data_IF_812227013617
#
_entry.id   IF_812227013617
#
_cell.length_a   1.000
_cell.length_b   1.000
_cell.length_c   1.000
_cell.angle_alpha   90.00
_cell.angle_beta   90.00
_cell.angle_gamma   90.00
#
_symmetry.space_group_name_H-M   'P 1'
#
loop_
_entity.id
_entity.type
_entity.pdbx_description
1 polymer ?
#
# COMPACT_ATOMS: atom_id res chain seq x y z
N UNK A 1 -35.57 -42.57 8.80
CA UNK A 1 -35.49 -42.50 10.45
C UNK A 1 -35.86 -40.96 10.30
N UNK A 2 -36.49 -40.69 11.99
CA UNK A 2 -36.83 -39.61 12.20
C UNK A 2 -36.01 -38.63 12.96
N UNK A 3 -36.18 -37.46 12.63
CA UNK A 3 -36.09 -36.24 13.33
C UNK A 3 -36.73 -35.20 13.47
N UNK A 4 -36.39 -35.34 14.83
CA UNK A 4 -37.64 -34.56 16.14
C UNK A 4 -37.09 -32.87 16.05
N UNK A 5 -37.87 -32.21 15.38
CA UNK A 5 -37.45 -30.71 15.51
C UNK A 5 -38.47 -30.11 16.62
N UNK A 6 -37.41 -29.39 18.00
CA UNK A 6 -38.43 -28.82 18.93
C UNK A 6 -38.36 -27.52 18.83
N UNK A 7 -39.56 -27.11 18.00
CA UNK A 7 -39.64 -25.69 18.10
C UNK A 7 -40.13 -24.55 19.64
N UNK A 8 -38.81 -24.16 20.18
CA UNK A 8 -38.96 -23.66 21.41
C UNK A 8 -39.22 -22.09 20.95
N UNK A 9 -40.49 -21.93 21.28
CA UNK A 9 -40.93 -19.73 20.85
C UNK A 9 -40.20 -19.40 22.41
N UNK A 10 -39.39 -19.16 22.17
CA UNK A 10 -38.76 -17.88 23.51
C UNK A 10 -39.35 -16.39 23.12
N UNK A 11 -40.14 -15.75 23.07
CA UNK A 11 -40.74 -14.76 23.12
C UNK A 11 -39.50 -13.72 24.22
N UNK A 12 -38.29 -13.09 23.28
CA UNK A 12 -37.46 -11.66 23.95
C UNK A 12 -38.36 -10.47 23.67
N UNK A 13 -38.55 -10.20 24.61
CA UNK A 13 -38.66 -8.57 25.20
C UNK A 13 -38.16 -7.78 24.37
N UNK A 14 -37.67 -6.85 23.59
CA UNK A 14 -36.81 -6.38 23.25
C UNK A 14 -36.86 -5.30 24.21
N UNK A 15 -35.71 -5.65 24.99
CA UNK A 15 -34.75 -4.25 26.24
C UNK A 15 -33.97 -3.60 24.32
N UNK A 16 -34.17 -2.41 24.02
CA UNK A 16 -33.13 -1.29 23.98
C UNK A 16 -31.93 -1.26 25.03
N UNK A 17 -31.37 -2.11 24.74
CA UNK A 17 -29.96 -1.94 25.31
C UNK A 17 -29.04 -0.78 24.80
N UNK A 18 -29.00 -0.04 25.12
CA UNK A 18 -28.20 1.34 25.31
C UNK A 18 -26.51 0.83 24.78
N UNK A 19 -25.78 0.50 24.04
CA UNK A 19 -24.69 -0.27 23.27
C UNK A 19 -23.69 0.87 24.30
N UNK A 20 -23.85 1.08 25.32
CA UNK A 20 -22.60 1.42 26.09
C UNK A 20 -21.30 1.16 25.81
N UNK A 21 -20.60 1.48 24.67
CA UNK A 21 -19.55 1.51 24.16
C UNK A 21 -18.44 1.55 25.75
N UNK A 22 -18.03 0.45 26.16
CA UNK A 22 -17.48 0.47 27.01
C UNK A 22 -15.96 0.51 26.31
N UNK A 23 -15.55 1.34 26.38
CA UNK A 23 -13.85 1.84 25.62
C UNK A 23 -13.10 1.38 27.06
N UNK A 24 -12.20 0.52 26.65
CA UNK A 24 -11.53 -0.24 27.00
C UNK A 24 -10.21 1.04 27.99
N UNK A 25 -10.08 0.35 28.86
CA UNK A 25 -8.66 1.51 29.32
C UNK A 25 -7.75 0.82 28.90
N UNK A 26 -6.53 2.68 29.06
CA UNK A 26 -5.36 2.21 28.65
C UNK A 26 -4.88 1.18 29.13
N UNK A 27 -4.45 1.32 30.35
CA UNK A 27 -4.08 0.04 31.32
C UNK A 27 -4.63 -1.46 30.24
N UNK A 28 -5.95 -1.81 30.32
CA UNK A 28 -6.14 -2.79 29.49
C UNK A 28 -5.75 -2.64 28.02
N UNK A 29 -5.87 -1.85 27.29
CA UNK A 29 -4.92 -1.66 26.34
C UNK A 29 -3.75 -2.32 25.80
N UNK A 30 -2.81 -1.53 26.85
CA UNK A 30 -1.35 -1.72 26.91
C UNK A 30 -0.65 -3.17 27.19
N UNK A 31 -2.31 -3.47 28.31
CA UNK A 31 -1.91 -5.20 28.61
C UNK A 31 -2.17 -6.23 27.32
N UNK A 32 -2.94 -5.49 26.43
CA UNK A 32 -3.09 -6.35 25.06
C UNK A 32 -2.24 -6.26 23.98
N UNK A 33 -1.20 -5.00 23.98
CA UNK A 33 -0.11 -4.68 23.24
C UNK A 33 0.92 -5.33 23.75
N UNK A 34 1.14 -5.66 25.15
CA UNK A 34 2.43 -6.56 25.81
C UNK A 34 2.49 -7.54 25.11
N UNK A 35 1.06 -8.32 25.45
CA UNK A 35 0.73 -9.74 25.18
C UNK A 35 0.59 -10.26 23.71
N UNK A 36 0.21 -9.08 22.82
CA UNK A 36 0.07 -9.28 21.45
C UNK A 36 1.80 -9.15 21.10
N UNK A 37 2.74 -8.17 21.27
CA UNK A 37 3.80 -7.63 20.78
C UNK A 37 4.75 -9.28 21.69
N UNK A 38 4.49 -9.46 22.59
CA UNK A 38 5.70 -10.66 23.05
C UNK A 38 5.56 -11.62 22.43
N UNK A 39 3.82 -12.00 22.02
CA UNK A 39 3.60 -13.40 21.30
C UNK A 39 4.20 -13.34 19.96
N UNK A 40 3.65 -12.47 18.93
CA UNK A 40 3.99 -12.06 17.93
C UNK A 40 5.39 -11.58 17.09
N UNK A 41 5.83 -10.24 17.46
CA UNK A 41 6.58 -9.42 17.21
C UNK A 41 7.99 -10.57 17.18
N UNK A 42 8.84 -9.95 16.03
CA UNK A 42 9.74 -10.32 15.28
C UNK A 42 11.43 -10.28 16.48
N UNK A 43 10.49 -9.20 17.30
CA UNK A 43 12.20 -9.04 18.32
C UNK A 43 11.63 -8.70 19.44
N UNK A 44 10.74 -9.50 19.92
CA UNK A 44 10.19 -9.45 21.00
C UNK A 44 11.38 -9.95 22.27
N UNK A 45 12.85 -10.93 21.92
CA UNK A 45 13.16 -10.96 23.17
C UNK A 45 14.12 -9.45 23.60
N UNK A 46 14.43 -8.35 22.38
CA UNK A 46 14.38 -7.45 22.97
C UNK A 46 13.83 -6.38 24.28
N UNK A 47 12.61 -6.86 24.57
CA UNK A 47 11.45 -6.07 25.57
C UNK A 47 12.06 -6.41 26.86
N UNK A 48 11.87 -5.15 27.80
CA UNK A 48 12.14 -4.84 28.76
C UNK A 48 11.68 -5.94 30.17
N UNK A 49 11.73 -6.50 31.24
CA UNK A 49 11.27 -7.63 31.71
C UNK A 49 9.50 -7.04 31.91
N UNK A 50 8.55 -7.55 32.11
CA UNK A 50 7.11 -6.79 32.11
C UNK A 50 6.82 -6.63 32.94
N UNK A 51 7.72 -6.62 34.75
CA UNK A 51 7.53 -6.28 36.08
C UNK A 51 7.76 -4.37 35.86
N UNK A 52 8.68 -4.36 34.80
CA UNK A 52 9.30 -2.92 34.04
C UNK A 52 8.81 -2.35 33.63
N UNK A 53 7.52 -2.73 33.34
CA UNK A 53 6.29 -1.89 31.97
C UNK A 53 6.06 -1.11 33.08
N UNK A 54 5.46 0.17 32.53
CA UNK A 54 4.37 0.92 32.95
C UNK A 54 3.07 1.22 32.52
N UNK A 55 2.14 0.28 32.54
CA UNK A 55 1.08 0.21 31.82
C UNK A 55 0.00 1.53 32.01
N UNK A 56 0.08 2.30 32.54
CA UNK A 56 -0.27 3.72 32.69
C UNK A 56 -0.14 4.32 31.80
N UNK A 57 0.85 4.24 31.10
CA UNK A 57 0.86 5.30 29.67
C UNK A 57 -0.15 5.21 28.79
N UNK A 58 -0.48 6.28 27.54
CA UNK A 58 -1.03 6.33 26.60
C UNK A 58 -0.29 5.21 25.84
N UNK A 59 -1.65 5.19 24.93
CA UNK A 59 -1.01 3.09 23.93
C UNK A 59 0.00 3.42 23.14
N UNK A 60 -0.06 4.55 22.90
CA UNK A 60 1.04 4.82 21.71
C UNK A 60 2.29 5.08 22.25
N UNK A 61 2.51 5.89 23.47
CA UNK A 61 3.87 5.79 23.97
C UNK A 61 4.39 4.64 24.19
N UNK A 62 3.18 3.57 24.99
CA UNK A 62 3.47 2.53 25.63
C UNK A 62 4.19 1.49 24.16
N UNK A 63 3.22 1.44 23.41
CA UNK A 63 3.88 0.67 21.69
C UNK A 63 5.06 0.95 21.56
N UNK A 64 5.34 2.62 21.69
CA UNK A 64 6.33 2.95 20.95
C UNK A 64 7.48 2.60 21.87
N UNK A 65 7.83 2.21 22.89
CA UNK A 65 8.50 1.97 24.00
C UNK A 65 9.27 0.34 23.76
N UNK A 66 8.13 -0.20 22.86
CA UNK A 66 8.29 -1.56 23.10
C UNK A 66 8.99 -1.60 21.29
N UNK A 67 9.28 -1.07 20.71
CA UNK A 67 9.99 -1.03 19.55
C UNK A 67 11.38 -1.23 19.49
N UNK A 68 11.60 -2.56 18.71
CA UNK A 68 13.62 -2.52 18.01
C UNK A 68 13.53 -1.36 17.63
N UNK A 69 14.88 -1.07 17.26
CA UNK A 69 15.65 0.13 16.80
C UNK A 69 15.72 -0.97 15.17
N UNK A 70 15.47 -2.12 15.02
CA UNK A 70 15.52 -3.13 13.98
C UNK A 70 14.43 -3.06 12.98
N UNK A 71 13.43 -2.52 13.87
CA UNK A 71 11.77 -2.19 13.37
C UNK A 71 11.77 -1.03 12.16
N UNK A 72 12.31 -0.70 11.79
CA UNK A 72 12.50 0.53 11.09
C UNK A 72 13.82 1.07 10.24
N UNK A 73 13.48 2.15 9.55
CA UNK A 73 14.24 2.50 8.87
C UNK A 73 14.83 4.43 9.20
N UNK A 74 16.06 4.53 9.69
CA UNK A 74 16.60 6.26 9.52
C UNK A 74 16.92 6.46 7.73
N UNK A 75 15.89 7.89 8.43
CA UNK A 75 15.37 8.75 7.24
C UNK A 75 15.90 9.89 7.65
N UNK A 76 16.48 11.19 6.66
CA UNK A 76 16.62 12.46 6.70
C UNK A 76 15.98 13.51 8.30
N UNK A 77 14.48 12.58 8.50
CA UNK A 77 14.21 13.11 9.72
C UNK A 77 13.43 12.99 10.80
N UNK A 78 14.44 11.46 10.54
CA UNK A 78 14.81 10.83 11.92
C UNK A 78 14.28 8.82 11.45
N UNK A 79 14.30 8.47 12.64
CA UNK A 79 13.63 7.01 12.69
C UNK A 79 11.94 6.40 12.29
N UNK A 80 12.11 5.86 11.24
CA UNK A 80 10.76 5.53 10.88
C UNK A 80 10.27 3.77 11.34
N UNK A 81 9.79 3.82 12.30
CA UNK A 81 9.20 2.41 12.52
C UNK A 81 8.23 1.81 11.68
N UNK A 82 8.45 0.33 11.24
CA UNK A 82 7.59 -0.28 10.10
C UNK A 82 6.45 -0.97 10.82
N UNK A 83 6.44 -1.01 12.25
CA UNK A 83 5.28 -1.15 13.21
C UNK A 83 4.85 0.00 13.36
N UNK A 84 2.96 -0.21 13.83
CA UNK A 84 2.34 0.81 13.89
C UNK A 84 1.03 0.07 14.68
N UNK A 85 0.51 1.56 15.51
CA UNK A 85 -0.98 0.76 16.17
C UNK A 85 -1.38 2.34 15.61
N UNK A 86 -2.71 1.73 15.47
CA UNK A 86 -3.68 2.79 15.12
C UNK A 86 -5.03 2.39 15.43
N UNK A 87 -5.91 3.68 16.24
CA UNK A 87 -7.17 3.17 17.10
C UNK A 87 -7.48 3.14 15.40
N UNK A 88 -8.62 1.96 15.59
CA UNK A 88 -9.81 1.60 15.28
C UNK A 88 -10.44 2.68 14.98
N UNK A 89 -10.73 3.48 14.78
CA UNK A 89 -11.24 4.29 14.07
C UNK A 89 -11.88 3.61 12.57
N UNK A 90 -13.12 3.67 12.04
CA UNK A 90 -13.39 3.22 10.88
C UNK A 90 -13.22 3.74 9.72
N UNK A 91 -11.82 3.31 9.73
CA UNK A 91 -10.67 4.29 9.13
C UNK A 91 -10.68 3.01 7.53
N UNK A 92 -11.27 3.63 6.87
CA UNK A 92 -11.34 2.79 5.48
C UNK A 92 -9.59 3.17 5.49
N UNK A 93 -9.20 2.50 4.40
CA UNK A 93 -8.11 2.01 3.60
C UNK A 93 -7.67 3.30 3.11
N UNK A 94 -6.39 3.52 2.86
CA UNK A 94 -6.10 4.52 1.82
C UNK A 94 -6.27 3.79 0.24
N UNK A 95 -6.92 3.02 0.28
CA UNK A 95 -7.06 2.12 -0.96
C UNK A 95 -8.64 1.92 -1.11
N UNK A 96 -9.34 1.95 0.22
CA UNK A 96 -10.85 2.16 -0.09
C UNK A 96 -11.41 2.83 -1.59
N UNK A 97 -12.58 2.70 -1.94
CA UNK A 97 -13.21 4.02 -2.33
C UNK A 97 -13.36 4.90 -1.71
N UNK A 98 -12.74 5.91 -1.22
CA UNK A 98 -12.83 6.85 -0.36
C UNK A 98 -13.11 8.06 -1.02
N UNK A 99 -13.89 9.04 -0.22
CA UNK A 99 -14.19 10.83 -0.81
C UNK A 99 -12.75 10.67 -0.90
N UNK A 100 -12.29 11.34 -2.30
CA UNK A 100 -11.48 11.61 -2.57
C UNK A 100 -11.44 12.88 -3.63
N UNK A 101 -10.09 13.69 -4.20
CA UNK A 101 -10.17 14.85 -5.36
C UNK A 101 -10.03 13.36 -6.37
N UNK A 102 -9.33 12.20 -6.42
CA UNK A 102 -8.79 11.21 -7.22
C UNK A 102 -7.43 11.22 -7.97
N UNK A 103 -6.81 11.64 -6.81
CA UNK A 103 -5.01 12.39 -7.02
C UNK A 103 -4.30 11.86 -6.12
N UNK A 104 -3.26 11.35 -6.31
CA UNK A 104 -1.45 11.38 -5.46
C UNK A 104 -0.61 12.70 -6.08
N UNK A 105 -0.25 12.80 -4.25
CA UNK A 105 1.00 13.74 -4.98
C UNK A 105 2.38 13.54 -3.80
N UNK A 106 2.86 13.96 -4.63
CA UNK A 106 4.43 14.30 -3.36
C UNK A 106 4.47 15.77 -2.76
N UNK A 107 5.12 15.93 -1.72
CA UNK A 107 5.16 17.11 -1.28
C UNK A 107 6.64 17.61 -1.28
N UNK A 108 7.22 18.74 -1.79
CA UNK A 108 7.86 20.22 -2.12
C UNK A 108 8.33 20.96 -1.09
N UNK A 109 9.61 21.30 -0.21
CA UNK A 109 9.82 22.41 0.24
C UNK A 109 10.53 23.31 -0.79
N UNK A 110 9.56 24.48 -1.19
CA UNK A 110 11.22 25.60 -1.88
C UNK A 110 11.62 26.44 -1.56
N UNK A 111 13.13 26.94 -1.26
CA UNK A 111 13.41 27.92 -0.96
C UNK A 111 13.47 29.21 -2.05
N UNK A 112 13.23 30.08 -1.58
CA UNK A 112 13.43 31.26 -2.83
C UNK A 112 13.54 32.56 -1.49
N UNK A 113 14.51 33.89 -2.30
CA UNK A 113 14.64 34.50 -1.11
C UNK A 113 14.85 34.34 -0.03
N UNK A 114 14.90 33.63 1.14
CA UNK A 114 14.96 33.21 2.41
C UNK A 114 13.80 32.86 2.91
N UNK A 115 12.51 32.34 2.14
CA UNK A 115 11.11 31.94 2.40
C UNK A 115 11.41 30.79 2.07
N UNK A 116 10.11 30.05 2.19
CA UNK A 116 10.28 28.41 2.31
C UNK A 116 8.89 28.25 2.14
N UNK A 117 8.09 27.69 0.74
CA UNK A 117 7.01 27.57 0.33
C UNK A 117 6.79 26.10 0.06
N UNK A 118 5.49 25.35 0.55
CA UNK A 118 4.88 24.32 -0.03
C UNK A 118 4.30 23.85 -0.69
N UNK A 119 4.83 23.05 -1.61
CA UNK A 119 4.32 22.52 -2.88
C UNK A 119 4.19 21.47 -2.81
N UNK A 120 3.13 20.73 -4.05
CA UNK A 120 2.98 19.77 -3.95
C UNK A 120 3.30 19.03 -5.83
N UNK A 121 3.65 18.12 -5.91
CA UNK A 121 3.97 17.67 -7.52
C UNK A 121 2.58 16.43 -7.53
N UNK A 122 2.20 16.42 -8.55
CA UNK A 122 0.87 15.23 -8.86
C UNK A 122 1.33 14.13 -9.79
N UNK A 123 1.48 12.82 -8.93
CA UNK A 123 2.20 11.93 -9.44
C UNK A 123 1.50 10.89 -10.26
N UNK A 124 -0.03 10.82 -10.09
CA UNK A 124 -1.15 10.47 -10.94
C UNK A 124 -2.88 10.73 -10.53
N UNK A 125 -3.58 11.04 -11.53
CA UNK A 125 -4.63 10.71 -11.36
C UNK A 125 -5.51 9.64 -11.50
N UNK A 126 -6.93 9.60 -10.75
CA UNK A 126 -7.31 8.45 -11.16
C UNK A 126 -8.63 8.78 -12.18
N UNK A 127 -8.67 7.78 -13.04
CA UNK A 127 -10.12 7.69 -13.47
C UNK A 127 -11.07 8.11 -13.25
N UNK A 128 -12.13 9.06 -14.11
CA UNK A 128 -13.81 9.29 -13.52
C UNK A 128 -13.60 9.86 -12.06
N UNK A 129 -12.68 10.79 -11.99
CA UNK A 129 -12.48 11.22 -10.64
C UNK A 129 -12.75 13.05 -10.86
N UNK A 130 -12.75 14.10 -9.73
CA UNK A 130 -12.86 15.17 -9.95
C UNK A 130 -11.76 16.04 -10.40
N UNK A 131 -10.52 15.42 -10.00
CA UNK A 131 -9.27 15.58 -10.52
C UNK A 131 -9.04 15.43 -12.31
N UNK A 132 -9.63 14.78 -12.17
CA UNK A 132 -9.61 13.94 -13.96
C UNK A 132 -10.78 15.56 -15.22
N UNK A 133 -11.91 15.14 -14.40
CA UNK A 133 -13.04 15.89 -14.94
C UNK A 133 -12.18 17.86 -14.97
N UNK A 134 -11.46 17.86 -14.06
CA UNK A 134 -10.82 19.26 -14.11
C UNK A 134 -9.67 19.55 -14.77
N UNK A 135 -9.09 18.01 -14.98
CA UNK A 135 -8.24 18.47 -16.46
C UNK A 135 -6.93 18.14 -15.73
N UNK A 136 -6.44 18.35 -14.44
CA UNK A 136 -5.26 17.71 -13.52
C UNK A 136 -4.60 16.65 -14.12
N UNK A 137 -3.52 16.60 -14.38
CA UNK A 137 -2.16 15.90 -14.70
C UNK A 137 -1.08 15.27 -14.01
N UNK A 138 -0.61 14.27 -14.45
CA UNK A 138 0.41 13.89 -13.63
C UNK A 138 1.72 14.69 -14.37
N UNK A 139 2.43 15.33 -13.27
CA UNK A 139 3.88 16.62 -13.11
C UNK A 139 3.07 17.92 -13.51
N UNK A 140 2.03 17.96 -13.13
CA UNK A 140 1.38 19.18 -12.52
C UNK A 140 1.99 19.64 -11.28
N UNK A 141 2.27 21.12 -10.96
CA UNK A 141 2.90 21.22 -9.85
C UNK A 141 1.71 22.89 -9.37
N UNK A 142 1.42 21.92 -8.33
CA UNK A 142 0.09 22.58 -7.31
C UNK A 142 1.18 24.02 -6.28
N UNK A 143 1.32 25.05 -6.81
CA UNK A 143 1.48 25.95 -6.08
C UNK A 143 0.65 27.11 -5.23
N UNK A 144 -0.24 26.42 -4.93
CA UNK A 144 -1.19 27.15 -3.95
C UNK A 144 -2.95 26.31 -4.02
N UNK A 145 -3.48 26.69 -3.24
CA UNK A 145 -4.60 26.49 -3.03
C UNK A 145 -5.65 27.14 -2.28
N UNK A 146 -7.10 27.75 -2.89
CA UNK A 146 -8.11 28.46 -2.53
C UNK A 146 -7.40 29.85 -2.46
N UNK A 147 -6.47 30.54 -3.89
CA UNK A 147 -5.68 31.52 -3.88
C UNK A 147 -4.80 32.07 -3.34
N UNK A 148 -4.36 31.43 -1.74
CA UNK A 148 -2.88 31.53 -0.77
C UNK A 148 -2.20 30.50 -2.33
N UNK A 149 -1.13 31.76 -2.90
CA UNK A 149 0.41 31.07 -3.49
C UNK A 149 1.47 30.82 -2.14
N UNK A 150 2.11 29.76 -2.58
CA UNK A 150 3.01 29.36 -2.24
C UNK A 150 3.19 28.46 -0.63
N UNK A 151 2.22 28.58 -0.32
CA UNK A 151 1.99 27.68 1.04
C UNK A 151 0.86 26.97 1.42
N UNK A 152 1.06 25.81 0.75
CA UNK A 152 0.04 24.76 1.16
C UNK A 152 -0.16 24.16 2.73
N UNK A 153 -0.53 25.08 3.73
CA UNK A 153 -0.38 24.80 5.19
C UNK A 153 -0.98 23.50 5.49
N UNK A 154 -1.78 22.91 5.29
CA UNK A 154 -2.22 21.26 5.50
C UNK A 154 -2.24 20.94 4.00
N UNK A 155 -1.95 19.79 3.71
CA UNK A 155 -1.78 18.72 2.27
C UNK A 155 -3.27 18.42 2.60
N UNK A 156 -3.96 17.57 3.85
CA UNK A 156 -5.02 17.06 3.41
C UNK A 156 -6.18 17.92 2.74
N UNK A 157 -6.12 19.15 2.51
CA UNK A 157 -6.97 20.04 1.73
C UNK A 157 -6.94 19.26 0.19
N UNK A 158 -5.92 18.98 0.14
CA UNK A 158 -5.50 18.08 -1.56
C UNK A 158 -6.02 16.60 -1.55
N UNK A 159 -6.98 16.19 0.04
CA UNK A 159 -7.03 14.90 -0.58
C UNK A 159 -8.53 14.82 -0.96
N UNK A 160 -9.39 15.50 0.02
CA UNK A 160 -10.91 15.49 -0.14
C UNK A 160 -10.80 16.76 0.73
N UNK A 161 -12.71 17.01 0.66
CA UNK A 161 -13.49 17.98 1.33
C UNK A 161 -14.41 18.71 0.13
N UNK A 162 -14.46 19.59 0.16
CA UNK A 162 -15.59 20.96 -0.54
C UNK A 162 -14.98 21.04 -1.83
N UNK A 163 -15.41 21.75 -3.01
CA UNK A 163 -14.90 22.17 -3.88
C UNK A 163 -13.32 23.23 -3.55
N UNK A 164 -12.15 22.68 -4.51
CA UNK A 164 -10.97 23.14 -4.11
C UNK A 164 -10.49 24.46 -5.89
N UNK A 165 -10.13 24.88 -5.15
CA UNK A 165 -9.51 25.51 -6.53
C UNK A 165 -7.20 25.70 -6.12
N UNK A 166 -6.78 24.93 -7.12
CA UNK A 166 -5.50 24.41 -7.04
C UNK A 166 -5.14 25.82 -8.62
N UNK A 167 -3.71 26.16 -8.08
CA UNK A 167 -2.99 27.36 -8.83
C UNK A 167 -1.74 26.48 -9.29
N UNK A 168 -1.55 25.76 -10.58
CA UNK A 168 -0.86 25.17 -11.22
C UNK A 168 0.72 25.81 -11.87
N UNK A 169 1.36 25.20 -11.75
CA UNK A 169 2.79 25.94 -12.39
C UNK A 169 3.63 24.50 -13.01
N UNK A 170 4.58 25.28 -13.55
CA UNK A 170 5.93 24.75 -14.16
C UNK A 170 7.17 25.03 -13.38
N UNK A 171 8.22 24.46 -13.23
CA UNK A 171 9.39 24.65 -13.00
C UNK A 171 9.76 25.14 -14.04
N UNK A 172 10.50 26.51 -13.90
CA UNK A 172 11.73 27.45 -14.78
C UNK A 172 13.17 26.68 -14.82
N UNK A 173 13.39 25.78 -16.59
CA UNK A 173 14.82 25.10 -16.55
C UNK A 173 16.25 25.67 -15.61
N UNK A 174 16.25 27.18 -15.38
CA UNK A 174 17.68 27.50 -15.51
C UNK A 174 17.43 28.18 -13.95
N UNK A 175 16.54 28.14 -13.30
CA UNK A 175 16.54 29.21 -11.98
C UNK A 175 15.95 28.62 -10.95
N UNK A 176 15.71 27.55 -10.77
CA UNK A 176 14.75 26.67 -10.38
C UNK A 176 13.80 27.45 -9.14
N UNK A 177 13.17 28.00 -10.23
CA UNK A 177 11.76 28.63 -10.09
C UNK A 177 10.63 28.10 -10.46
N UNK A 178 9.57 28.82 -10.22
CA UNK A 178 8.05 28.24 -10.72
C UNK A 178 7.72 29.05 -11.36
N UNK A 179 7.01 28.75 -12.79
CA UNK A 179 5.83 29.85 -12.91
C UNK A 179 4.13 29.20 -12.97
N UNK A 180 3.54 30.32 -12.68
CA UNK A 180 2.10 30.05 -12.36
C UNK A 180 1.74 29.91 -14.01
N UNK A 181 0.75 28.90 -13.84
CA UNK A 181 0.23 28.18 -15.31
C UNK A 181 -1.05 28.87 -15.36
N UNK A 182 -2.04 28.16 -15.20
CA UNK A 182 -3.25 27.51 -15.10
C UNK A 182 -3.94 27.47 -13.47
N UNK A 183 -5.12 27.94 -13.18
CA UNK A 183 -5.82 27.47 -12.50
C UNK A 183 -6.99 26.64 -12.58
N UNK A 184 -7.56 25.26 -11.80
CA UNK A 184 -8.50 24.69 -12.18
C UNK A 184 -8.91 24.54 -11.01
N UNK A 185 -10.40 24.11 -10.79
CA UNK A 185 -11.37 23.79 -9.76
C UNK A 185 -11.46 22.24 -9.91
N UNK A 186 -11.34 21.66 -8.51
CA UNK A 186 -12.20 20.67 -7.99
C UNK A 186 -13.29 20.43 -7.61
N UNK A 187 -14.36 19.93 -8.33
CA UNK A 187 -15.37 19.55 -7.30
C UNK A 187 -15.25 19.12 -6.07
N UNK A 188 -16.51 19.04 -5.34
CA UNK A 188 -15.98 18.41 -4.40
C UNK A 188 -15.63 16.53 -3.55
N UNK A 189 -15.31 16.21 -3.31
CA UNK A 189 -14.31 15.27 -3.29
C UNK A 189 -15.84 14.19 -3.12
N UNK A 190 -15.53 12.67 -3.78
CA UNK A 190 -16.42 11.71 -3.69
C UNK A 190 -15.41 10.18 -3.85
N UNK A 191 -16.37 9.58 -3.61
CA UNK A 191 -15.92 8.59 -3.71
C UNK A 191 -15.29 7.78 -5.03
N UNK A 192 -14.40 7.45 -5.37
CA UNK A 192 -13.01 7.09 -6.26
C UNK A 192 -12.65 6.22 -6.23
N UNK A 193 -12.70 4.71 -7.26
CA UNK A 193 -12.00 3.45 -6.67
C UNK A 193 -11.09 4.12 -7.08
N UNK A 194 -9.50 3.42 -6.56
CA UNK A 194 -8.13 3.29 -6.88
C UNK A 194 -7.96 2.06 -6.84
N UNK A 195 -8.30 1.85 -8.18
CA UNK A 195 -7.46 0.99 -9.04
C UNK A 195 -6.03 0.66 -8.93
N UNK A 196 -5.24 -0.33 -8.90
CA UNK A 196 -3.98 -0.48 -8.73
C UNK A 196 -3.42 -1.05 -10.35
N UNK A 197 -4.25 -0.88 -10.84
CA UNK A 197 -4.10 -1.05 -12.89
C UNK A 197 -4.68 0.51 -13.55
N UNK A 198 -3.23 1.75 -13.09
CA UNK A 198 -3.33 2.54 -13.80
C UNK A 198 -3.26 3.11 -14.87
N UNK A 199 -2.55 2.28 -15.64
CA UNK A 199 -1.96 2.54 -16.94
C UNK A 199 -1.21 0.34 -17.57
N UNK A 200 -2.01 0.72 -18.57
CA UNK A 200 -1.53 -0.96 -19.33
C UNK A 200 -1.24 -0.68 -20.51
N UNK A 201 -0.46 -0.72 -21.65
CA UNK A 201 -0.03 -0.75 -22.94
C UNK A 201 0.91 -1.94 -23.51
N UNK A 202 0.79 -2.12 -24.91
CA UNK A 202 1.72 -2.85 -25.40
C UNK A 202 2.14 -1.90 -26.76
N UNK A 203 3.87 -1.77 -26.21
CA UNK A 203 4.08 -1.17 -27.68
C UNK A 203 5.17 -1.93 -28.59
N UNK A 204 5.50 -1.41 -30.00
CA UNK A 204 6.05 -2.48 -30.58
C UNK A 204 7.57 -1.71 -31.18
N UNK A 205 8.32 -2.33 -30.81
CA UNK A 205 9.62 -1.67 -31.23
C UNK A 205 10.40 -2.96 -32.19
N UNK A 206 10.54 -2.75 -33.16
CA UNK A 206 11.31 -4.01 -34.63
C UNK A 206 10.65 -5.25 -33.85
N UNK A 207 11.28 -6.20 -33.61
CA UNK A 207 10.83 -7.57 -32.99
C UNK A 207 10.53 -7.46 -31.75
N UNK A 208 10.10 -6.69 -31.01
CA UNK A 208 10.01 -6.38 -29.68
C UNK A 208 8.39 -5.98 -29.68
N UNK A 209 7.96 -6.68 -27.92
CA UNK A 209 6.19 -6.16 -28.57
C UNK A 209 6.62 -6.25 -26.51
N UNK A 210 6.49 -5.05 -26.20
CA UNK A 210 7.00 -4.49 -24.88
C UNK A 210 5.57 -4.57 -24.33
N UNK A 211 5.32 -5.36 -23.61
CA UNK A 211 4.44 -4.93 -22.24
C UNK A 211 4.57 -4.11 -21.07
N UNK A 212 3.93 -2.68 -20.80
CA UNK A 212 4.11 -2.01 -19.59
C UNK A 212 2.76 -1.77 -19.10
N UNK A 213 2.96 -1.98 -17.88
CA UNK A 213 2.22 -2.28 -16.72
C UNK A 213 2.50 -1.07 -15.30
N UNK A 214 1.61 -0.22 -15.13
CA UNK A 214 1.91 0.77 -13.96
C UNK A 214 1.11 0.28 -12.68
N UNK A 215 1.58 -0.44 -11.90
CA UNK A 215 1.02 -1.05 -10.83
C UNK A 215 1.29 -0.35 -9.90
N UNK A 216 0.31 -0.12 -8.70
CA UNK A 216 0.03 1.12 -7.80
C UNK A 216 0.69 0.58 -6.08
N UNK A 217 -0.52 -0.50 -6.12
CA UNK A 217 -0.40 -1.54 -5.13
C UNK A 217 -0.88 -2.84 -4.76
N UNK A 218 -0.65 -3.61 -4.08
CA UNK A 218 -0.82 -4.77 -4.24
C UNK A 218 -1.86 -5.36 -2.87
N UNK A 219 -3.49 -5.04 -3.99
CA UNK A 219 -4.45 -5.95 -3.66
C UNK A 219 -5.13 -6.70 -4.57
N UNK A 220 -5.99 -7.37 -3.68
CA UNK A 220 -6.83 -8.50 -4.37
C UNK A 220 -8.04 -7.98 -4.69
N UNK A 221 -8.58 -6.87 -4.10
CA UNK A 221 -10.11 -6.47 -4.27
C UNK A 221 -10.06 -5.17 -3.56
N UNK A 222 -11.45 -4.51 -3.95
CA UNK A 222 -10.69 -3.02 -3.46
C UNK A 222 -11.42 -2.46 -2.41
N UNK A 223 -11.56 -3.32 -1.31
CA UNK A 223 -11.64 -3.03 0.30
C UNK A 223 -10.20 -4.18 0.72
N UNK A 224 -9.41 -3.63 1.34
CA UNK A 224 -8.10 -3.79 1.59
C UNK A 224 -8.43 -5.65 2.88
N UNK A 225 -9.83 -5.20 3.76
CA UNK A 225 -9.65 -5.87 4.76
C UNK A 225 -10.66 -7.40 3.96
N UNK A 226 -10.90 -7.06 2.83
CA UNK A 226 -12.11 -8.10 2.46
C UNK A 226 -10.98 -9.14 1.66
N UNK A 227 -10.60 -9.93 2.32
CA UNK A 227 -9.59 -10.88 1.94
C UNK A 227 -10.19 -12.03 0.93
N UNK A 228 -11.77 -11.80 0.79
CA UNK A 228 -12.83 -13.01 -0.10
C UNK A 228 -13.01 -12.56 -1.63
N UNK A 229 -12.49 -10.79 -1.17
CA UNK A 229 -12.46 -10.18 -2.94
C UNK A 229 -11.19 -10.53 -3.59
N UNK A 230 -11.47 -10.83 -4.60
CA UNK A 230 -10.23 -11.62 -5.61
C UNK A 230 -10.11 -10.47 -7.07
N UNK A 231 -11.18 -10.02 -6.98
CA UNK A 231 -11.05 -9.20 -8.60
C UNK A 231 -10.34 -8.47 -9.20
N UNK A 232 -9.47 -7.81 -8.81
CA UNK A 232 -8.52 -7.35 -8.91
C UNK A 232 -7.13 -8.35 -9.32
N UNK A 233 -7.31 -9.36 -8.68
CA UNK A 233 -5.98 -10.49 -8.79
C UNK A 233 -6.77 -11.44 -9.99
N UNK A 234 -8.51 -11.94 -10.50
CA UNK A 234 -8.82 -11.89 -11.60
C UNK A 234 -8.53 -10.92 -12.69
N UNK A 235 -8.74 -9.56 -12.56
CA UNK A 235 -8.36 -8.74 -13.84
C UNK A 235 -6.66 -9.03 -13.93
N UNK A 236 -6.38 -8.67 -13.01
CA UNK A 236 -4.51 -9.31 -13.49
C UNK A 236 -4.69 -9.90 -13.97
N UNK A 237 -4.78 -11.51 -14.22
CA UNK A 237 -4.74 -12.71 -14.51
C UNK A 237 -5.38 -12.39 -16.42
N UNK A 238 -6.71 -11.95 -16.47
CA UNK A 238 -7.48 -11.63 -17.69
C UNK A 238 -6.04 -10.56 -18.52
N UNK A 239 -5.46 -9.42 -17.58
CA UNK A 239 -4.59 -8.69 -18.69
C UNK A 239 -3.39 -9.44 -18.84
N UNK A 240 -2.92 -10.16 -18.12
CA UNK A 240 -1.85 -11.27 -18.88
C UNK A 240 -2.40 -11.96 -19.71
N UNK A 241 -3.33 -12.49 -19.60
CA UNK A 241 -3.64 -13.03 -20.93
C UNK A 241 -3.87 -12.47 -22.28
N UNK A 242 -4.20 -10.96 -22.21
CA UNK A 242 -4.40 -10.34 -23.08
C UNK A 242 -3.00 -9.75 -23.42
N UNK A 243 -1.62 -9.97 -22.98
CA UNK A 243 -0.57 -9.18 -23.19
C UNK A 243 -0.05 -10.99 -23.72
N UNK A 244 -0.29 -12.25 -23.32
CA UNK A 244 0.25 -12.96 -23.93
C UNK A 244 -0.46 -13.04 -25.20
N UNK A 245 -1.94 -13.02 -25.96
CA UNK A 245 -2.00 -12.94 -26.96
C UNK A 245 -2.02 -12.04 -27.87
N UNK A 246 -1.31 -11.16 -27.62
CA UNK A 246 -0.39 -10.19 -28.33
C UNK A 246 1.08 -10.22 -28.38
N UNK A 247 1.41 -11.46 -27.82
CA UNK A 247 2.82 -12.20 -28.24
C UNK A 247 4.06 -10.86 -27.57
N UNK A 248 3.33 -10.55 -26.08
CA UNK A 248 4.54 -9.78 -25.52
C UNK A 248 5.50 -10.23 -25.15
N UNK A 249 6.98 -9.96 -25.36
CA UNK A 249 7.99 -10.61 -25.26
C UNK A 249 9.06 -9.85 -24.17
N UNK A 250 8.67 -8.79 -24.05
CA UNK A 250 9.76 -7.83 -23.51
C UNK A 250 8.89 -7.56 -22.13
N UNK A 251 9.14 -6.77 -20.78
CA UNK A 251 7.99 -6.36 -19.82
C UNK A 251 8.51 -5.08 -19.07
N UNK A 252 7.89 -4.45 -19.14
CA UNK A 252 7.84 -3.09 -18.06
C UNK A 252 7.12 -3.02 -17.00
N UNK A 253 7.33 -2.96 -15.69
CA UNK A 253 6.46 -3.10 -14.61
C UNK A 253 7.36 -2.15 -13.81
N UNK A 254 5.81 -0.97 -13.67
CA UNK A 254 6.12 0.11 -13.11
C UNK A 254 6.03 0.06 -11.58
N UNK A 255 6.51 0.64 -10.69
CA UNK A 255 6.48 0.48 -9.42
C UNK A 255 6.97 1.56 -8.70
N UNK A 256 7.01 2.90 -9.36
CA UNK A 256 7.65 4.07 -9.23
C UNK A 256 6.53 4.62 -7.73
N UNK A 257 5.26 4.24 -7.62
CA UNK A 257 4.09 4.81 -6.54
C UNK A 257 3.78 3.67 -5.87
N UNK A 258 4.51 2.48 -5.70
CA UNK A 258 3.41 1.35 -5.10
C UNK A 258 4.33 0.99 -3.84
N UNK A 259 4.04 1.34 -2.66
CA UNK A 259 4.60 0.70 -1.55
C UNK A 259 3.77 -0.38 -0.36
N UNK A 260 3.59 -0.83 -1.86
CA UNK A 260 3.77 -2.65 -1.48
C UNK A 260 1.97 -2.79 -1.04
N UNK A 261 1.65 -3.82 -0.42
CA UNK A 261 0.35 -4.44 -0.07
C UNK A 261 0.49 -6.20 0.15
N UNK A 262 -0.56 -6.94 -0.46
CA UNK A 262 -0.99 -8.28 0.13
C UNK A 262 0.39 -9.33 -0.92
N UNK A 263 1.22 -10.35 0.03
CA UNK A 263 1.95 -11.32 -0.40
C UNK A 263 1.16 -11.95 -1.50
N UNK A 264 -0.06 -12.68 -1.48
CA UNK A 264 -0.58 -13.32 -2.21
C UNK A 264 -0.58 -12.57 -3.94
N UNK A 265 -1.01 -10.92 -4.03
CA UNK A 265 -0.60 -10.61 -5.24
C UNK A 265 0.55 -10.85 -5.61
N UNK A 266 1.27 -10.31 -5.00
CA UNK A 266 2.77 -10.31 -5.21
C UNK A 266 2.72 -11.66 -5.85
N UNK A 267 2.90 -12.70 -5.23
CA UNK A 267 3.09 -14.03 -5.60
C UNK A 267 2.73 -14.52 -7.03
N UNK A 268 1.12 -13.40 -6.99
CA UNK A 268 0.10 -14.01 -8.36
C UNK A 268 0.92 -13.13 -9.91
N UNK A 269 1.27 -11.93 -9.56
CA UNK A 269 2.42 -10.91 -10.52
C UNK A 269 3.42 -11.45 -10.64
N UNK A 270 4.47 -12.20 -9.46
CA UNK A 270 5.48 -12.58 -10.00
C UNK A 270 5.79 -14.23 -11.11
N UNK A 271 4.34 -14.98 -10.39
CA UNK A 271 4.28 -16.27 -11.51
C UNK A 271 3.84 -15.88 -12.83
N UNK A 272 3.35 -14.69 -13.20
CA UNK A 272 3.08 -14.36 -14.26
C UNK A 272 3.89 -13.65 -15.30
N UNK A 273 5.02 -13.48 -14.55
CA UNK A 273 5.93 -12.74 -15.34
C UNK A 273 7.09 -13.50 -15.40
N UNK A 274 7.44 -14.73 -14.54
CA UNK A 274 8.71 -15.69 -14.61
C UNK A 274 8.55 -16.32 -15.89
N UNK A 275 9.71 -17.47 -16.20
CA UNK A 275 9.81 -18.37 -16.92
C UNK A 275 8.66 -19.69 -16.49
N UNK A 276 7.75 -20.05 -17.56
CA UNK A 276 7.17 -21.43 -17.15
C UNK A 276 7.57 -22.62 -16.55
N UNK A 277 9.13 -22.77 -17.02
CA UNK A 277 9.42 -24.21 -16.51
C UNK A 277 10.28 -23.74 -14.48
N UNK A 278 9.73 -22.43 -14.30
CA UNK A 278 10.16 -22.47 -12.73
C UNK A 278 9.19 -21.73 -12.18
N UNK A 279 7.76 -22.38 -12.49
CA UNK A 279 6.35 -22.29 -11.99
C UNK A 279 6.74 -23.73 -11.15
N UNK A 280 6.04 -23.07 -9.53
CA UNK A 280 6.67 -24.01 -8.75
C UNK A 280 8.02 -23.84 -7.62
N UNK A 281 8.31 -23.82 -8.24
CA UNK A 281 9.93 -22.77 -7.16
C UNK A 281 9.37 -21.95 -6.44
N UNK A 282 10.79 -22.40 -5.15
CA UNK A 282 10.21 -20.65 -3.90
C UNK A 282 10.25 -19.54 -4.05
N UNK A 283 8.91 -18.79 -4.02
CA UNK A 283 9.07 -17.21 -4.27
C UNK A 283 9.79 -16.36 -3.60
N UNK A 284 9.76 -16.89 -2.30
CA UNK A 284 10.34 -16.68 -0.68
C UNK A 284 9.69 -17.09 0.52
N UNK A 285 10.59 -17.24 1.65
CA UNK A 285 10.46 -17.84 2.75
C UNK A 285 9.93 -17.11 3.45
N UNK A 286 8.66 -17.13 4.05
CA UNK A 286 7.93 -16.09 5.63
C UNK A 286 8.75 -17.12 6.54
N UNK A 287 9.28 -16.03 7.51
CA UNK A 287 9.87 -16.61 8.60
C UNK A 287 9.80 -15.63 9.86
N UNK A 288 8.57 -16.09 10.97
CA UNK A 288 7.95 -15.69 12.06
C UNK A 288 9.42 -15.43 12.94
N UNK A 289 8.98 -14.96 14.34
CA UNK A 289 9.88 -15.86 15.46
C UNK A 289 9.52 -16.95 16.34
N UNK A 290 10.79 -17.31 17.00
CA UNK A 290 10.84 -18.67 17.42
C UNK A 290 9.62 -19.38 18.02
N UNK A 291 9.05 -18.43 18.91
CA UNK A 291 7.57 -19.09 19.13
C UNK A 291 6.40 -19.38 17.61
N UNK A 292 6.66 -18.79 17.04
CA UNK A 292 5.64 -18.59 16.08
C UNK A 292 6.37 -19.97 14.64
N UNK A 293 7.32 -20.53 14.79
CA UNK A 293 8.14 -20.49 13.69
C UNK A 293 7.74 -22.32 13.05
N UNK A 294 6.67 -22.58 13.85
CA UNK A 294 5.21 -23.29 13.13
C UNK A 294 4.63 -23.09 12.02
N UNK A 295 4.69 -21.95 11.93
CA UNK A 295 3.80 -20.77 10.94
C UNK A 295 4.67 -20.39 9.81
N UNK A 296 6.48 -20.83 9.97
CA UNK A 296 7.19 -20.80 8.89
C UNK A 296 6.78 -21.48 7.36
N UNK A 297 6.64 -20.85 6.37
CA UNK A 297 6.23 -21.55 5.24
C UNK A 297 7.20 -20.98 4.09
N UNK A 298 6.94 -21.57 2.79
CA UNK A 298 7.78 -21.16 1.43
C UNK A 298 6.72 -21.31 0.75
N UNK A 299 6.66 -19.72 0.87
CA UNK A 299 5.65 -19.41 -0.52
C UNK A 299 6.08 -19.87 -1.84
N UNK A 300 5.61 -20.98 -3.04
CA UNK A 300 6.14 -21.17 -4.12
C UNK A 300 5.48 -20.43 -5.33
N UNK A 301 6.33 -19.84 -6.40
CA UNK A 301 5.28 -19.37 -8.04
C UNK A 301 4.73 -20.40 -8.24
N UNK A 302 2.95 -19.32 -8.55
CA UNK A 302 1.75 -20.40 -8.57
C UNK A 302 2.64 -21.35 -9.65
N UNK A 303 1.41 -22.17 -9.65
CA UNK A 303 0.99 -23.18 -10.96
C UNK A 303 0.38 -23.85 -11.33
N UNK A 304 -1.22 -22.84 -11.60
CA UNK A 304 -2.06 -22.92 -11.76
C UNK A 304 -2.37 -22.87 -13.41
N UNK A 305 -3.91 -23.43 -13.48
CA UNK A 305 -4.23 -23.03 -14.78
C UNK A 305 -4.54 -21.91 -15.21
N UNK A 306 -5.07 -20.53 -14.46
CA UNK A 306 -4.82 -19.59 -14.34
C UNK A 306 -3.62 -18.59 -14.87
N UNK A 307 -2.60 -18.93 -14.33
CA UNK A 307 -1.38 -18.70 -14.26
C UNK A 307 -0.68 -18.86 -15.61
N UNK A 308 -0.69 -20.22 -15.99
CA UNK A 308 -0.32 -21.06 -16.98
C UNK A 308 -1.21 -20.09 -18.64
N UNK A 309 -2.33 -19.70 -18.33
CA UNK A 309 -2.98 -18.91 -19.17
C UNK A 309 -2.65 -17.71 -19.64
N UNK A 310 -1.82 -17.14 -18.49
CA UNK A 310 -1.22 -15.47 -18.83
C UNK A 310 0.11 -15.08 -18.42
N UNK A 311 0.66 -16.83 -18.18
CA UNK A 311 2.08 -16.56 -17.75
C UNK A 311 3.58 -15.90 -19.25
N UNK A 312 4.08 -15.21 -19.31
CA UNK A 312 4.72 -14.36 -20.42
C UNK A 312 5.69 -15.33 -20.83
N UNK A 313 6.24 -15.77 -20.00
CA UNK A 313 7.54 -16.80 -19.91
C UNK A 313 8.71 -16.07 -20.09
N UNK A 314 9.10 -14.67 -19.96
CA UNK A 314 9.73 -13.94 -19.36
C UNK A 314 11.55 -14.36 -19.38
N UNK A 315 12.22 -13.46 -19.95
CA UNK A 315 14.01 -14.15 -19.86
C UNK A 315 14.25 -13.10 -19.17
N UNK A 316 13.79 -11.60 -19.26
CA UNK A 316 14.20 -10.22 -18.74
C UNK A 316 12.65 -9.45 -18.28
N UNK A 317 12.81 -8.70 -17.23
CA UNK A 317 12.07 -7.86 -16.70
C UNK A 317 12.66 -5.86 -16.62
N UNK A 318 11.67 -5.35 -16.96
CA UNK A 318 12.64 -4.15 -16.13
C UNK A 318 11.64 -3.34 -15.25
N UNK A 319 12.02 -3.14 -14.59
CA UNK A 319 11.55 -2.17 -13.15
C UNK A 319 11.40 -1.36 -13.10
N UNK A 320 10.40 -0.45 -12.95
CA UNK A 320 10.83 1.51 -12.45
C UNK A 320 10.23 1.57 -10.85
N UNK A 321 11.19 1.86 -10.18
CA UNK A 321 11.72 2.44 -9.28
C UNK A 321 11.49 3.80 -8.70
N UNK A 322 10.51 4.27 -7.68
CA UNK A 322 10.75 5.27 -7.25
C UNK A 322 11.45 5.08 -5.38
N UNK A 323 11.65 6.15 -4.37
CA UNK A 323 12.08 6.39 -3.13
C UNK A 323 10.77 5.83 -2.57
N UNK A 324 9.42 5.55 -2.73
CA UNK A 324 8.64 5.03 -2.68
C UNK A 324 8.20 3.25 -2.89
N UNK A 325 8.96 3.42 -3.77
CA UNK A 325 8.67 1.40 -3.78
C UNK A 325 9.71 1.29 -2.80
N UNK A 326 8.30 0.07 -2.28
CA UNK A 326 8.68 -0.71 -0.96
C UNK A 326 7.89 -2.10 -1.37
N UNK A 327 8.31 -2.69 0.30
CA UNK A 327 7.52 -4.27 0.67
C UNK A 327 7.25 -4.93 -0.29
N UNK A 328 6.51 -5.64 -0.34
CA UNK A 328 5.86 -6.64 -1.79
C UNK A 328 6.13 -6.08 -3.35
N UNK A 329 7.02 -4.54 -3.43
CA UNK A 329 7.40 -4.22 -4.59
C UNK A 329 8.44 -4.60 -4.61
N UNK A 330 9.52 -4.81 -3.06
CA UNK A 330 11.11 -5.10 -2.98
C UNK A 330 11.05 -6.57 -3.50
N UNK A 331 9.78 -6.88 -2.62
CA UNK A 331 9.83 -8.77 -2.84
C UNK A 331 9.89 -9.27 -3.87
N UNK A 332 9.10 -8.47 -4.67
CA UNK A 332 8.86 -8.92 -6.45
C UNK A 332 10.43 -8.82 -7.06
N UNK A 333 11.15 -7.63 -6.74
CA UNK A 333 12.68 -7.04 -7.26
C UNK A 333 13.68 -8.15 -7.04
N UNK A 334 13.57 -8.44 -5.51
CA UNK A 334 14.61 -9.62 -5.17
C UNK A 334 14.38 -10.71 -5.54
N UNK A 335 13.13 -11.29 -5.25
CA UNK A 335 12.98 -12.58 -5.91
C UNK A 335 13.11 -12.87 -7.36
N UNK A 336 12.55 -12.32 -7.79
CA UNK A 336 12.80 -12.48 -9.18
C UNK A 336 14.21 -12.67 -10.31
N UNK A 337 14.74 -11.86 -9.29
CA UNK A 337 16.68 -11.95 -9.79
C UNK A 337 17.13 -13.42 -9.86
N UNK A 338 16.61 -14.55 -9.11
CA UNK A 338 16.76 -15.99 -8.89
C UNK A 338 16.56 -16.53 -10.30
N UNK A 339 15.04 -15.91 -11.18
CA UNK A 339 14.85 -16.10 -12.25
C UNK A 339 14.53 -15.98 -13.23
N UNK A 340 15.44 -14.44 -13.40
CA UNK A 340 15.17 -14.00 -14.68
C UNK A 340 16.34 -12.56 -14.14
N UNK A 341 16.71 -11.91 -15.15
CA UNK A 341 17.37 -10.54 -15.89
C UNK A 341 16.72 -9.46 -15.46
N UNK A 342 16.58 -9.11 -13.59
CA UNK A 342 16.08 -8.08 -12.97
C UNK A 342 16.47 -6.76 -13.52
N UNK A 343 16.45 -5.51 -14.53
CA UNK A 343 16.83 -4.58 -15.04
C UNK A 343 16.35 -3.42 -13.63
N UNK A 344 16.58 -2.76 -13.07
CA UNK A 344 16.00 -1.86 -12.05
C UNK A 344 16.29 -0.70 -12.70
N UNK A 345 15.02 0.21 -13.09
CA UNK A 345 15.87 1.61 -13.75
C UNK A 345 15.18 2.94 -12.67
N UNK A 346 15.17 3.78 -12.03
CA UNK A 346 14.95 4.70 -11.21
C UNK A 346 15.56 5.07 -9.89
N UNK A 347 15.09 5.16 -8.97
CA UNK A 347 15.53 5.49 -7.55
C UNK A 347 15.18 4.23 -6.93
N UNK A 348 16.93 4.70 -5.23
CA UNK A 348 16.60 3.39 -4.63
C UNK A 348 15.33 3.27 -4.54
N UNK A 349 14.81 2.08 -3.47
CA UNK A 349 13.49 1.64 -3.14
C UNK A 349 13.78 2.02 -1.58
N UNK A 350 12.71 2.07 -1.15
CA UNK A 350 12.46 2.40 0.43
C UNK A 350 12.96 1.68 1.44
N UNK A 351 13.10 -0.06 0.96
CA UNK A 351 14.10 -0.98 1.67
C UNK A 351 13.46 -1.51 3.07
N UNK A 352 11.84 -1.61 2.96
CA UNK A 352 11.24 -2.52 4.15
C UNK A 352 11.29 -3.97 3.73
N UNK A 353 12.49 -4.64 4.81
CA UNK A 353 13.04 -5.86 4.52
C UNK A 353 11.94 -6.63 5.41
N UNK A 354 11.10 -6.02 6.22
CA UNK A 354 9.81 -7.28 6.66
C UNK A 354 8.44 -7.06 6.02
N UNK A 355 7.81 -8.41 6.11
CA UNK A 355 5.94 -8.42 6.22
C UNK A 355 5.65 -7.69 7.16
N UNK A 356 4.36 -7.75 7.52
CA UNK A 356 3.16 -7.01 8.63
C UNK A 356 2.44 -7.65 8.47
N UNK A 357 1.71 -8.46 9.89
CA UNK A 357 0.52 -9.12 10.36
C UNK A 357 -0.09 -7.97 11.23
N UNK A 358 -1.51 -8.16 11.08
CA UNK A 358 -2.52 -6.92 11.40
C UNK A 358 -3.14 -8.11 12.88
N UNK A 359 -3.51 -7.31 13.71
CA UNK A 359 -3.79 -7.82 14.89
C UNK A 359 -5.14 -6.56 15.40
N UNK A 360 -5.90 -7.28 15.70
CA UNK A 360 -6.77 -6.54 15.96
C UNK A 360 -7.58 -6.27 17.55
N UNK A 361 -7.60 -5.24 18.17
CA UNK A 361 -8.65 -5.17 19.60
C UNK A 361 -9.48 -4.78 19.32
N UNK A 362 -10.65 -4.97 18.87
CA UNK A 362 -12.05 -4.12 18.77
C UNK A 362 -12.10 -2.91 17.96
N UNK A 363 -11.54 -1.70 18.85
CA UNK A 363 -11.35 -0.63 18.74
C UNK A 363 -10.04 -0.19 17.71
N UNK A 364 -8.94 -1.28 18.23
CA UNK A 364 -7.61 -0.64 18.02
C UNK A 364 -6.72 -1.79 17.22
N UNK A 365 -5.85 -1.51 16.30
CA UNK A 365 -4.73 -2.35 15.58
C UNK A 365 -3.67 -2.62 15.66
N UNK A 366 -3.01 -3.41 15.37
CA UNK A 366 -1.34 -3.58 15.56
C UNK A 366 -1.11 -4.24 14.31
N UNK A 367 0.16 -3.61 13.10
CA UNK A 367 0.61 -4.42 12.55
C UNK A 367 2.23 -4.76 12.77
N UNK A 368 2.60 -6.10 12.88
CA UNK A 368 3.79 -6.94 13.08
C UNK A 368 4.54 -6.96 11.98
N UNK A 369 5.86 -7.30 12.18
CA UNK A 369 6.87 -7.71 10.74
C UNK A 369 6.85 -9.47 10.88
N UNK A 370 6.73 -9.54 9.60
CA UNK A 370 7.44 -11.00 9.33
C UNK A 370 8.81 -10.84 8.45
N UNK A 371 9.12 -11.84 8.41
CA UNK A 371 10.18 -11.58 7.21
C UNK A 371 9.91 -12.42 6.36
N UNK A 372 9.45 -11.81 5.18
CA UNK A 372 9.26 -12.63 3.29
C UNK A 372 10.96 -13.33 3.42
#
# INVERSE_FOLDING_TARGET
YYTIVILGLLAFSACEKDDIDILATDNEVNQWIEQTMRENYLWYSEFPDKSSLDFSLDPESFFKGLLSYKDGKELSDGHHYFSQLEKATVTKSIYDANNSYGFDFATSNLKDGGSTYKIAIVLYVLKDSPAEEAGLKRGDWILGVNGSLGSIQDYDVLRSGGSVSLQLGKETGNTKGFVSTRRVTLNASRTVEDTPFLKDSVYTYGNKRIGYLMYNHFASGPDEYDYSDTSYNLYLQQLFEKFKSRNVNEFVLDLRYNGGGLVNCAQLLASLLVRENVLGEPLCIMEYNDKNSNKNETLPLLKTTEVMAGNLNLQRLFVLTGSTTASASELIINSLRSYLDVRVIGKQTFGKTVGMTIYNLSLIHISEPTRP
#
